data_IF_180608202009
#
_entry.id   IF_180608202009
#
_cell.length_a   1.000
_cell.length_b   1.000
_cell.length_c   1.000
_cell.angle_alpha   90.00
_cell.angle_beta   90.00
_cell.angle_gamma   90.00
#
_symmetry.space_group_name_H-M   'P 1'
#
loop_
_entity.id
_entity.type
_entity.pdbx_description
1 polymer ?
#
# COMPACT_ATOMS: atom_id res chain seq x y z
N UNK A 1 -14.69 44.38 24.51
CA UNK A 1 -15.15 43.40 23.40
C UNK A 1 -14.00 42.77 23.16
N UNK A 2 -13.53 41.41 24.03
CA UNK A 2 -12.86 40.10 23.56
C UNK A 2 -12.29 39.65 22.32
N UNK A 3 -11.79 39.97 21.31
CA UNK A 3 -11.24 39.53 20.34
C UNK A 3 -10.75 38.49 20.27
N UNK A 4 -11.49 37.06 20.57
CA UNK A 4 -10.62 35.75 20.87
C UNK A 4 -9.67 35.22 20.21
N UNK A 5 -8.87 34.74 20.76
CA UNK A 5 -7.53 34.04 20.55
C UNK A 5 -7.86 33.50 18.54
N UNK A 6 -8.63 33.04 18.09
CA UNK A 6 -9.13 33.37 16.36
C UNK A 6 -8.87 34.52 15.93
N UNK A 7 -9.59 35.59 16.50
CA UNK A 7 -9.43 36.82 16.07
C UNK A 7 -7.74 37.52 15.89
N UNK A 8 -6.87 36.49 16.06
CA UNK A 8 -5.41 36.65 16.34
C UNK A 8 -4.86 35.95 15.49
N UNK A 9 -5.06 34.82 15.06
CA UNK A 9 -4.23 33.82 13.81
C UNK A 9 -4.57 34.41 12.52
N UNK A 10 -3.56 34.37 12.41
CA UNK A 10 -3.36 34.96 10.69
C UNK A 10 -3.56 33.73 9.92
N UNK A 11 -4.32 33.41 8.70
CA UNK A 11 -4.41 32.08 7.97
C UNK A 11 -2.49 32.15 7.46
N UNK A 12 -2.08 30.90 7.66
CA UNK A 12 -1.09 31.04 6.82
C UNK A 12 -0.91 30.19 5.91
N UNK A 13 -1.81 29.96 5.14
CA UNK A 13 -1.91 29.56 3.81
C UNK A 13 -1.31 30.59 2.83
N UNK A 14 -0.25 29.97 1.93
CA UNK A 14 0.19 31.01 0.81
C UNK A 14 -1.43 31.09 0.22
N UNK A 15 -1.53 32.48 -1.07
CA UNK A 15 -2.39 32.58 -1.84
C UNK A 15 -2.68 31.27 -2.94
N UNK A 16 -1.69 30.78 -3.45
CA UNK A 16 -2.09 29.64 -3.69
C UNK A 16 -2.63 28.42 -3.43
N UNK A 17 -2.03 28.08 -1.68
CA UNK A 17 -2.51 26.75 -1.40
C UNK A 17 -3.79 27.36 -0.48
N UNK A 18 -4.74 28.74 -0.59
CA UNK A 18 -5.94 29.17 -0.34
C UNK A 18 -6.94 28.74 -1.55
N UNK A 19 -6.05 28.90 -2.72
CA UNK A 19 -6.99 28.65 -4.36
C UNK A 19 -7.17 27.19 -4.15
N UNK A 20 -5.99 26.14 -4.14
CA UNK A 20 -6.36 24.92 -4.19
C UNK A 20 -7.09 24.44 -2.96
N UNK A 21 -7.23 24.93 -2.14
CA UNK A 21 -7.61 24.16 -0.54
C UNK A 21 -9.12 24.23 -1.27
N UNK A 22 -10.01 25.49 -1.49
CA UNK A 22 -11.09 25.87 -2.63
C UNK A 22 -11.64 24.97 -3.73
N UNK A 23 -10.58 24.69 -4.15
CA UNK A 23 -10.64 23.44 -5.49
C UNK A 23 -11.21 22.31 -4.34
N UNK A 24 -10.16 21.46 -3.56
CA UNK A 24 -10.34 19.82 -3.40
C UNK A 24 -11.37 20.60 -2.37
N UNK A 25 -12.30 21.37 -1.77
CA UNK A 25 -13.91 21.53 -0.79
C UNK A 25 -14.65 21.30 -2.04
N UNK A 26 -14.49 21.95 -2.78
CA UNK A 26 -15.84 22.01 -3.88
C UNK A 26 -15.46 20.85 -4.86
N UNK A 27 -14.42 19.90 -5.01
CA UNK A 27 -14.72 18.51 -5.50
C UNK A 27 -15.82 17.54 -4.43
N UNK A 28 -14.79 17.98 -2.92
CA UNK A 28 -15.47 17.18 -1.71
C UNK A 28 -16.93 17.42 -1.58
N UNK A 29 -17.36 18.47 -1.95
CA UNK A 29 -18.90 18.89 -1.84
C UNK A 29 -19.95 17.57 -2.11
N UNK A 30 -19.48 17.02 -3.31
CA UNK A 30 -20.46 15.66 -3.91
C UNK A 30 -20.21 14.74 -3.20
N UNK A 31 -19.13 14.35 -2.24
CA UNK A 31 -18.49 13.19 -1.50
C UNK A 31 -19.58 12.90 -0.07
N UNK A 32 -20.12 12.09 -0.18
CA UNK A 32 -21.14 11.56 0.93
C UNK A 32 -20.11 10.60 1.57
N UNK A 33 -19.94 11.00 2.75
CA UNK A 33 -19.46 9.82 3.64
C UNK A 33 -20.55 9.42 4.57
N UNK A 34 -20.68 7.89 4.71
CA UNK A 34 -21.69 7.58 5.44
C UNK A 34 -20.61 6.28 7.06
N UNK A 35 -21.32 6.30 7.88
CA UNK A 35 -20.72 4.76 8.91
C UNK A 35 -20.66 3.52 8.74
N UNK A 36 -20.98 3.45 7.42
CA UNK A 36 -20.96 1.59 6.58
C UNK A 36 -18.92 1.06 6.99
N UNK A 37 -18.81 0.30 7.24
CA UNK A 37 -17.90 -0.50 6.92
C UNK A 37 -16.99 -0.22 5.38
N UNK A 38 -15.77 0.02 5.10
CA UNK A 38 -15.10 0.10 3.88
C UNK A 38 -15.21 -0.88 3.33
N UNK A 39 -15.77 -0.90 2.17
CA UNK A 39 -15.13 -2.03 1.03
C UNK A 39 -13.86 -2.11 0.00
N UNK A 40 -13.06 -2.87 0.70
CA UNK A 40 -11.44 -3.02 0.09
C UNK A 40 -12.01 -3.85 -1.18
N UNK A 41 -11.73 -3.02 -2.26
CA UNK A 41 -11.14 -3.94 -3.52
C UNK A 41 -10.11 -3.63 -4.69
N UNK A 42 -9.62 -4.48 -4.72
CA UNK A 42 -8.26 -4.78 -5.72
C UNK A 42 -8.36 -3.75 -7.51
N UNK A 43 -7.51 -3.53 -7.86
CA UNK A 43 -7.88 -3.12 -9.42
C UNK A 43 -9.17 -3.61 -9.70
N UNK A 44 -9.98 -3.27 -10.55
CA UNK A 44 -10.79 -3.66 -11.58
C UNK A 44 -11.91 -4.63 -10.39
N UNK A 45 -11.95 -4.50 -9.58
CA UNK A 45 -13.22 -4.32 -8.49
C UNK A 45 -13.44 -5.78 -7.89
N UNK A 46 -12.41 -6.55 -7.97
CA UNK A 46 -12.27 -7.60 -7.05
C UNK A 46 -11.88 -7.37 -5.51
N UNK A 47 -12.33 -8.34 -5.02
CA UNK A 47 -12.41 -8.51 -3.62
C UNK A 47 -10.85 -8.47 -2.91
N UNK A 48 -10.70 -7.66 -1.51
CA UNK A 48 -9.37 -7.32 -1.38
C UNK A 48 -9.07 -8.43 -0.74
N UNK A 49 -7.97 -9.45 -0.90
CA UNK A 49 -7.02 -10.22 -0.26
C UNK A 49 -5.58 -9.93 -0.23
N UNK A 50 -5.17 -10.25 0.80
CA UNK A 50 -3.66 -9.67 0.87
C UNK A 50 -2.91 -10.67 -0.47
N UNK A 51 -2.83 -11.98 -0.18
CA UNK A 51 -2.73 -12.89 -1.40
C UNK A 51 -2.96 -12.21 -2.77
N UNK A 52 -4.27 -11.77 -3.31
CA UNK A 52 -4.61 -11.46 -4.49
C UNK A 52 -3.69 -9.75 -5.00
N UNK A 53 -3.61 -9.02 -3.69
CA UNK A 53 -2.66 -7.74 -3.87
C UNK A 53 -1.13 -7.99 -3.79
N UNK A 54 -0.93 -8.96 -3.45
CA UNK A 54 0.63 -9.70 -3.23
C UNK A 54 0.69 -10.21 -4.78
N UNK A 55 0.05 -10.96 -5.25
CA UNK A 55 0.30 -11.71 -6.46
C UNK A 55 0.22 -10.73 -7.81
N UNK A 56 -0.62 -9.33 -7.64
CA UNK A 56 -0.74 -8.08 -8.68
C UNK A 56 0.26 -7.50 -8.44
N UNK A 57 0.80 -7.40 -7.36
CA UNK A 57 2.11 -6.41 -7.63
C UNK A 57 3.41 -7.06 -7.72
N UNK A 58 3.52 -8.23 -7.74
CA UNK A 58 4.08 -8.96 -8.19
C UNK A 58 4.31 -9.71 -9.78
N UNK A 59 2.81 -9.47 -10.00
CA UNK A 59 2.87 -10.05 -11.64
C UNK A 59 3.92 -9.66 -12.82
N UNK A 60 4.69 -8.09 -12.44
CA UNK A 60 5.84 -8.20 -13.42
C UNK A 60 6.95 -8.70 -12.87
N UNK A 61 7.08 -9.23 -11.92
CA UNK A 61 8.51 -10.47 -11.97
C UNK A 61 7.94 -11.85 -12.32
N UNK A 62 8.73 -12.03 -12.78
CA UNK A 62 9.26 -13.04 -13.46
C UNK A 62 8.75 -14.81 -12.59
N UNK A 63 7.32 -15.18 -13.10
CA UNK A 63 7.07 -16.21 -12.21
C UNK A 63 8.38 -17.31 -11.66
N UNK A 64 8.22 -17.33 -10.50
CA UNK A 64 9.22 -17.88 -9.82
C UNK A 64 9.00 -19.31 -9.51
N UNK A 65 9.39 -20.20 -10.69
CA UNK A 65 8.74 -21.95 -11.31
C UNK A 65 8.86 -22.14 -9.61
N UNK A 66 10.43 -22.03 -9.15
CA UNK A 66 10.90 -23.25 -8.14
C UNK A 66 9.88 -22.56 -6.74
N UNK A 67 9.85 -21.42 -6.75
CA UNK A 67 9.08 -20.84 -5.32
C UNK A 67 7.92 -21.73 -5.31
N UNK A 68 7.12 -22.15 -6.48
CA UNK A 68 5.40 -22.87 -6.06
C UNK A 68 6.13 -24.21 -5.51
N UNK A 69 6.91 -25.04 -6.34
CA UNK A 69 7.77 -26.46 -5.37
C UNK A 69 8.23 -25.77 -4.14
N UNK A 70 9.17 -25.27 -3.73
CA UNK A 70 9.83 -25.35 -2.73
C UNK A 70 8.62 -25.08 -1.80
N UNK A 71 7.37 -24.25 -1.93
CA UNK A 71 6.55 -23.65 -0.66
C UNK A 71 6.03 -24.73 -0.20
N UNK A 72 4.80 -25.66 -1.70
CA UNK A 72 4.27 -26.40 -1.34
C UNK A 72 4.85 -27.99 -1.26
N UNK A 73 6.00 -27.87 -0.70
CA UNK A 73 6.50 -29.29 -0.56
C UNK A 73 6.30 -29.60 1.16
N UNK A 74 6.65 -30.52 1.61
CA UNK A 74 6.52 -31.09 3.11
C UNK A 74 7.57 -30.89 3.70
N UNK A 75 8.90 -30.23 3.26
CA UNK A 75 10.22 -29.98 4.33
C UNK A 75 9.70 -29.08 5.21
N UNK A 76 10.63 -28.71 6.38
CA UNK A 76 10.79 -27.96 7.25
C UNK A 76 10.89 -26.80 6.74
N UNK A 77 9.99 -25.76 7.65
CA UNK A 77 10.68 -24.16 7.41
C UNK A 77 11.63 -23.68 6.57
N UNK A 78 12.79 -24.48 7.66
CA UNK A 78 14.31 -23.89 7.50
C UNK A 78 14.87 -24.20 5.79
N UNK A 79 14.13 -25.45 5.56
CA UNK A 79 15.03 -26.17 4.39
C UNK A 79 13.88 -25.08 3.25
N UNK A 80 12.54 -24.54 3.56
CA UNK A 80 12.18 -23.88 2.42
C UNK A 80 13.15 -22.62 2.15
N UNK A 81 13.25 -22.07 3.37
CA UNK A 81 14.09 -20.49 2.99
C UNK A 81 14.91 -20.85 2.57
N UNK A 82 16.03 -21.97 3.06
CA UNK A 82 17.38 -22.82 2.43
C UNK A 82 17.29 -22.74 0.79
N UNK A 83 16.21 -23.34 0.56
CA UNK A 83 16.13 -23.53 -1.04
C UNK A 83 15.51 -22.61 -1.50
N UNK A 84 15.07 -21.46 -1.47
CA UNK A 84 14.54 -20.18 -1.83
C UNK A 84 15.49 -19.31 -1.98
N UNK A 85 16.34 -19.02 -1.47
CA UNK A 85 17.79 -18.40 -1.08
C UNK A 85 18.51 -18.87 -2.30
N UNK A 86 19.13 -20.21 -2.52
CA UNK A 86 19.48 -21.20 -3.06
C UNK A 86 18.99 -20.93 -4.71
N UNK A 87 17.87 -21.11 -4.86
CA UNK A 87 17.59 -20.51 -6.44
C UNK A 87 17.10 -19.14 -6.48
N UNK A 88 17.09 -18.20 -6.11
CA UNK A 88 17.69 -17.05 -5.84
C UNK A 88 19.10 -16.16 -6.35
N UNK A 89 20.23 -17.01 -5.79
CA UNK A 89 21.54 -17.27 -5.39
C UNK A 89 21.96 -15.73 -4.20
N UNK A 90 21.17 -16.20 -3.55
CA UNK A 90 21.03 -15.00 -2.49
C UNK A 90 21.54 -15.52 -0.92
N UNK A 91 22.73 -16.88 -1.48
CA UNK A 91 22.87 -17.49 -0.33
C UNK A 91 24.27 -17.14 0.30
N UNK A 92 24.44 -16.15 1.49
CA UNK A 92 25.85 -16.25 1.72
C UNK A 92 26.88 -16.50 1.51
N UNK A 93 27.30 -17.06 0.56
CA UNK A 93 28.51 -17.85 0.36
C UNK A 93 29.48 -16.51 0.73
N UNK A 94 30.68 -17.50 1.74
CA UNK A 94 32.25 -16.26 1.64
C UNK A 94 32.70 -15.58 0.81
N UNK A 95 32.24 -15.60 -0.81
CA UNK A 95 32.99 -15.52 -1.54
C UNK A 95 32.12 -14.14 -2.02
N UNK A 96 32.33 -13.30 -1.27
CA UNK A 96 32.13 -11.73 -1.47
C UNK A 96 33.07 -10.86 -0.60
#
# INVERSE_FOLDING_TARGET
>A
MHNGLLATLRNRLTNVASVELASVLSLLQDVATNDAPDDRFLNHGSSFSSRCAYSLLSSDHEFDLNAGYIWSSKAPIKVKIFGWLLCRDRLSTMAN
#
